data_IF_082210326805
#
_entry.id   IF_082210326805
#
_cell.length_a   1.000
_cell.length_b   1.000
_cell.length_c   1.000
_cell.angle_alpha   90.00
_cell.angle_beta   90.00
_cell.angle_gamma   90.00
#
_symmetry.space_group_name_H-M   'P 1'
#
loop_
_entity.id
_entity.type
_entity.pdbx_description
1 polymer ?
#
# COMPACT_ATOMS: atom_id res chain seq x y z
N UNK A 1 8.35 6.85 -3.89
CA UNK A 1 7.55 6.32 -3.21
C UNK A 1 8.00 4.66 -2.55
N UNK A 2 8.91 4.58 -1.61
CA UNK A 2 9.31 3.82 -0.85
C UNK A 2 8.20 2.29 -0.31
N UNK A 3 8.65 1.20 -0.39
CA UNK A 3 8.12 0.29 0.50
C UNK A 3 8.67 0.10 1.75
N UNK A 4 7.97 -0.15 2.49
CA UNK A 4 8.55 -1.13 3.75
C UNK A 4 7.51 -2.08 4.11
N UNK A 5 8.48 -3.43 4.13
CA UNK A 5 8.15 -4.57 3.78
C UNK A 5 7.94 -5.16 5.40
N UNK A 6 7.00 -6.67 5.48
CA UNK A 6 7.01 -6.98 6.51
C UNK A 6 6.77 -8.41 5.87
N UNK A 7 7.14 -9.74 6.63
CA UNK A 7 6.62 -10.92 5.65
C UNK A 7 7.77 -11.61 4.80
N UNK A 8 7.99 -12.90 4.09
CA UNK A 8 8.48 -13.32 3.74
C UNK A 8 8.07 -13.01 2.20
N UNK A 9 8.97 -12.48 1.30
CA UNK A 9 8.77 -12.58 0.36
C UNK A 9 8.43 -13.54 -1.17
N UNK A 10 8.78 -15.18 -0.53
CA UNK A 10 7.93 -16.04 -1.11
C UNK A 10 6.89 -16.83 -0.31
N UNK A 11 6.08 -15.58 0.36
CA UNK A 11 4.46 -15.90 0.26
C UNK A 11 4.00 -16.08 -0.43
N UNK A 12 2.69 -17.01 -0.37
CA UNK A 12 1.81 -17.12 -1.75
C UNK A 12 0.89 -15.75 -2.04
N UNK A 13 0.59 -14.68 -0.90
CA UNK A 13 0.22 -13.66 -0.92
C UNK A 13 0.80 -12.87 -0.32
N UNK A 14 0.58 -11.31 -1.24
CA UNK A 14 1.37 -10.38 -1.16
C UNK A 14 0.18 -9.20 -0.90
N UNK A 15 -0.33 -8.46 0.15
CA UNK A 15 -0.76 -7.44 0.77
C UNK A 15 -0.06 -5.99 0.61
N UNK A 16 -0.65 -4.99 -0.55
CA UNK A 16 0.13 -3.74 -0.30
C UNK A 16 -0.96 -2.55 0.27
N UNK A 17 -0.21 -2.27 1.65
CA UNK A 17 -1.63 -1.44 2.39
C UNK A 17 -0.89 0.53 2.07
N UNK A 18 -2.41 1.17 1.65
CA UNK A 18 -1.99 2.57 1.60
C UNK A 18 -2.49 3.03 2.91
N UNK A 19 -2.09 4.48 3.59
CA UNK A 19 -2.58 4.68 5.06
C UNK A 19 -3.59 5.74 4.18
N UNK A 20 -4.27 6.29 5.61
CA UNK A 20 -5.44 7.11 5.78
C UNK A 20 -4.98 8.30 5.28
N UNK A 21 -5.75 9.52 5.13
CA UNK A 21 -5.36 11.09 5.35
C UNK A 21 -5.16 11.32 6.71
N UNK A 22 -3.51 11.75 6.93
CA UNK A 22 -3.08 12.30 7.89
C UNK A 22 -2.37 11.36 8.77
N UNK A 23 -2.27 10.11 8.33
CA UNK A 23 -1.76 8.89 9.42
C UNK A 23 -0.94 8.22 8.18
N UNK A 24 0.78 8.47 8.57
CA UNK A 24 1.39 7.34 7.59
C UNK A 24 1.32 6.39 7.83
N UNK A 25 2.54 5.54 6.83
CA UNK A 25 2.43 4.25 7.15
C UNK A 25 3.39 3.58 8.05
N UNK A 26 4.13 4.48 8.98
CA UNK A 26 4.26 4.06 10.49
C UNK A 26 3.68 4.27 11.30
N UNK A 27 2.12 4.59 11.06
CA UNK A 27 1.38 4.72 12.67
C UNK A 27 1.63 3.57 12.93
N UNK A 28 1.19 3.63 14.33
CA UNK A 28 0.93 2.61 15.27
C UNK A 28 -0.28 0.83 14.36
N UNK A 29 -1.34 1.94 13.81
CA UNK A 29 -2.36 1.11 13.58
C UNK A 29 -1.90 0.30 11.97
N UNK A 30 -1.06 0.68 11.43
CA UNK A 30 -0.18 0.11 10.07
C UNK A 30 0.92 -0.82 10.49
N UNK A 31 1.45 -0.40 11.23
CA UNK A 31 2.17 -1.43 11.56
C UNK A 31 2.07 -2.37 12.31
N UNK A 32 0.56 -2.42 13.25
CA UNK A 32 -0.02 -3.54 14.04
C UNK A 32 -0.31 -4.29 13.04
N UNK A 33 -1.04 -4.29 12.21
CA UNK A 33 -1.86 -4.96 11.01
C UNK A 33 -0.70 -5.26 9.85
N UNK A 34 0.40 -4.80 9.77
CA UNK A 34 1.20 -5.34 9.08
C UNK A 34 2.29 -6.92 9.69
N UNK A 35 2.39 -6.23 10.96
CA UNK A 35 3.17 -7.44 11.49
C UNK A 35 2.17 -8.03 12.05
N UNK A 36 1.02 -8.35 12.40
CA UNK A 36 -0.03 -9.55 12.57
C UNK A 36 -0.80 -10.17 11.24
N UNK A 37 -0.70 -9.76 9.94
CA UNK A 37 -0.69 -10.27 9.24
C UNK A 37 0.69 -11.49 8.68
N UNK A 38 1.64 -10.81 8.66
CA UNK A 38 3.11 -10.90 8.45
C UNK A 38 3.48 -12.48 9.43
N UNK A 39 2.74 -12.42 10.13
CA UNK A 39 2.84 -13.56 11.49
C UNK A 39 2.06 -14.88 10.53
N UNK A 40 0.91 -14.47 9.68
CA UNK A 40 0.07 -15.13 9.28
C UNK A 40 0.37 -16.03 7.98
N UNK A 41 2.04 -15.53 7.68
CA UNK A 41 2.24 -16.04 6.22
C UNK A 41 1.59 -15.03 5.15
N UNK A 42 1.90 -14.11 5.14
CA UNK A 42 1.44 -12.87 4.09
C UNK A 42 2.25 -11.90 4.20
N UNK A 43 3.11 -11.47 3.10
CA UNK A 43 3.98 -10.50 2.67
C UNK A 43 3.10 -8.94 2.88
N UNK A 44 3.70 -8.56 3.55
CA UNK A 44 2.85 -7.13 3.73
C UNK A 44 3.92 -5.69 3.45
N UNK A 45 3.40 -5.17 2.19
CA UNK A 45 4.32 -3.73 1.77
C UNK A 45 3.39 -2.51 2.39
N UNK A 46 3.96 -1.38 2.58
CA UNK A 46 3.23 0.04 3.24
C UNK A 46 4.18 1.02 1.88
N UNK A 47 2.96 2.03 1.79
CA UNK A 47 3.53 3.00 1.37
C UNK A 47 3.19 4.65 1.71
N UNK A 48 3.64 5.62 1.56
CA UNK A 48 2.82 6.61 1.61
C UNK A 48 2.99 7.41 -0.19
N UNK A 49 1.60 7.82 0.27
CA UNK A 49 1.63 8.86 -1.56
C UNK A 49 2.27 9.48 -1.09
N UNK A 50 2.22 10.69 -2.56
CA UNK A 50 3.19 11.77 -2.46
C UNK A 50 3.22 12.58 -1.58
N UNK A 51 1.75 13.38 -1.48
CA UNK A 51 1.69 14.01 -0.42
C UNK A 51 2.44 13.66 0.70
N UNK A 52 2.05 12.84 1.76
CA UNK A 52 2.80 12.22 3.17
C UNK A 52 4.17 12.64 2.44
N UNK A 53 4.71 12.01 1.66
CA UNK A 53 6.08 11.85 1.54
C UNK A 53 6.77 13.20 1.68
N UNK A 54 6.23 14.42 0.93
CA UNK A 54 6.43 15.52 1.02
C UNK A 54 6.26 16.12 2.42
N UNK A 55 5.19 15.59 3.04
CA UNK A 55 5.24 16.60 4.24
C UNK A 55 5.87 15.44 5.63
N UNK A 56 6.09 14.47 5.37
CA UNK A 56 7.30 13.92 6.33
C UNK A 56 8.83 14.65 5.67
N UNK A 57 9.31 14.99 4.65
CA UNK A 57 10.62 15.86 4.27
C UNK A 57 10.52 16.82 5.06
N UNK A 58 9.05 17.51 4.73
CA UNK A 58 9.32 18.77 5.09
C UNK A 58 8.65 19.38 6.53
N UNK A 59 8.49 18.35 7.41
CA UNK A 59 8.13 18.54 8.83
C UNK A 59 6.25 19.46 8.52
N UNK A 60 6.12 19.18 7.55
CA UNK A 60 4.49 20.32 7.47
C UNK A 60 3.32 19.14 6.82
N UNK A 61 2.53 19.87 7.86
CA UNK A 61 1.39 19.12 7.12
C UNK A 61 0.74 19.83 6.14
N UNK A 62 0.27 18.29 4.97
CA UNK A 62 -0.41 18.66 3.74
C UNK A 62 -1.66 18.39 3.77
N UNK A 63 -2.58 18.75 3.05
CA UNK A 63 -3.84 18.47 2.22
C UNK A 63 -3.83 16.77 1.49
N UNK A 64 -4.30 15.13 1.46
CA UNK A 64 -4.12 14.84 0.73
C UNK A 64 -4.13 15.09 -0.63
N UNK A 65 -3.58 14.90 -1.62
CA UNK A 65 -3.51 14.52 -3.18
C UNK A 65 -4.72 14.48 -3.48
N UNK A 66 -5.37 15.07 -5.07
CA UNK A 66 -6.86 14.90 -5.72
C UNK A 66 -6.75 13.74 -6.38
N UNK A 67 -7.37 13.08 -6.04
CA UNK A 67 -8.09 11.91 -6.56
C UNK A 67 -7.15 11.17 -8.01
N UNK A 68 -7.30 11.93 -9.11
CA UNK A 68 -6.01 11.50 -10.23
C UNK A 68 -4.67 11.21 -9.75
N UNK A 69 -4.19 12.13 -8.98
CA UNK A 69 -2.62 11.93 -8.02
C UNK A 69 -2.73 10.19 -7.17
N UNK A 70 -3.72 10.21 -6.18
CA UNK A 70 -3.48 9.45 -5.24
C UNK A 70 -3.96 8.14 -6.19
N UNK A 71 -4.68 7.83 -7.48
CA UNK A 71 -5.07 6.75 -8.24
C UNK A 71 -4.02 6.60 -9.29
N UNK A 72 -3.17 7.34 -9.94
CA UNK A 72 -2.01 7.16 -10.35
C UNK A 72 -0.36 6.78 -9.82
N UNK A 73 -0.62 7.13 -8.37
CA UNK A 73 0.52 6.27 -7.16
C UNK A 73 0.63 4.90 -7.10
N UNK A 74 -1.40 4.30 -6.82
CA UNK A 74 -1.34 3.07 -6.62
C UNK A 74 -1.15 2.44 -7.69
N UNK A 75 -1.82 3.06 -8.96
CA UNK A 75 -1.20 2.38 -10.01
C UNK A 75 0.58 1.95 -9.95
N UNK A 76 1.01 2.97 -9.99
CA UNK A 76 2.89 2.82 -10.08
C UNK A 76 3.14 1.75 -9.04
N UNK A 77 2.35 1.65 -7.68
CA UNK A 77 3.00 0.60 -6.85
C UNK A 77 2.53 -0.65 -6.99
N UNK A 78 1.36 -0.64 -7.55
CA UNK A 78 0.65 -2.17 -8.14
C UNK A 78 1.94 -2.38 -9.69
N UNK A 79 2.58 -2.23 -10.05
CA UNK A 79 3.18 -2.33 -11.62
C UNK A 79 4.09 -3.03 -11.28
N UNK A 80 5.27 -2.02 -10.23
CA UNK A 80 6.23 -1.57 -9.61
C UNK A 80 6.06 -3.46 -8.64
N UNK A 81 5.29 -3.82 -7.71
CA UNK A 81 5.10 -5.03 -7.24
C UNK A 81 5.03 -6.14 -8.02
N UNK A 82 3.68 -6.06 -8.83
CA UNK A 82 3.33 -6.97 -9.87
C UNK A 82 4.91 -7.66 -10.21
N UNK A 83 5.61 -6.42 -11.13
CA UNK A 83 7.05 -6.79 -11.27
C UNK A 83 8.13 -7.88 -10.54
N UNK A 84 8.23 -7.55 -9.39
CA UNK A 84 8.84 -8.48 -8.55
C UNK A 84 8.09 -10.17 -7.98
N UNK A 85 6.96 -9.95 -8.09
CA UNK A 85 6.33 -11.07 -7.78
C UNK A 85 6.11 -12.30 -9.22
N UNK A 86 6.54 -13.48 -8.34
CA UNK A 86 6.39 -14.44 -9.12
C UNK A 86 5.09 -15.03 -10.07
N UNK A 87 4.77 -15.37 -10.67
CA UNK A 87 3.83 -15.69 -12.20
C UNK A 87 2.48 -16.36 -10.97
N UNK A 88 2.83 -17.34 -9.83
CA UNK A 88 2.40 -17.88 -9.34
C UNK A 88 1.72 -17.20 -7.72
N UNK A 89 2.54 -15.90 -7.24
CA UNK A 89 1.62 -15.29 -6.57
C UNK A 89 0.80 -14.48 -6.62
N UNK A 90 0.33 -14.02 -5.67
CA UNK A 90 -1.37 -13.62 -5.71
C UNK A 90 -0.79 -11.74 -5.06
N UNK A 91 -1.36 -11.00 -6.12
CA UNK A 91 -1.66 -9.53 -5.25
C UNK A 91 -3.13 -8.92 -4.44
N UNK A 92 -3.24 -8.92 -3.21
CA UNK A 92 -4.26 -8.13 -2.89
C UNK A 92 -3.69 -6.60 -2.42
N UNK A 93 -4.60 -5.82 -2.77
CA UNK A 93 -4.55 -4.70 -2.12
C UNK A 93 -5.23 -4.10 -1.36
N UNK A 94 -5.41 -3.10 -0.54
CA UNK A 94 -6.05 -2.13 0.84
C UNK A 94 -5.80 -1.35 1.06
N UNK A 95 -6.12 -0.97 2.27
CA UNK A 95 -5.32 0.66 2.59
C UNK A 95 -6.83 1.05 4.11
N UNK A 96 -6.62 1.59 4.89
CA UNK A 96 -7.48 2.65 6.04
C UNK A 96 -7.86 4.25 5.35
N UNK A 97 -8.96 3.98 5.27
CA UNK A 97 -10.08 5.00 5.37
C UNK A 97 -9.87 5.42 3.81
N UNK A 98 -8.89 6.77 3.31
CA UNK A 98 -8.89 7.17 2.22
C UNK A 98 -8.19 6.21 1.22
N UNK A 99 -7.09 5.82 2.14
CA UNK A 99 -6.41 4.56 1.21
C UNK A 99 -6.50 3.30 0.66
N UNK A 100 -8.15 2.77 1.51
CA UNK A 100 -8.44 1.91 1.46
C UNK A 100 -9.72 2.24 -0.10
N UNK A 101 -10.06 3.28 0.18
CA UNK A 101 -11.21 3.83 -0.96
C UNK A 101 -10.49 3.98 -2.28
N UNK A 102 -9.22 5.19 -2.27
CA UNK A 102 -8.60 4.80 -3.96
C UNK A 102 -8.23 3.24 -3.66
N UNK A 103 -7.84 2.36 -3.07
CA UNK A 103 -7.66 1.11 -3.58
C UNK A 103 -8.83 0.36 -4.10
N UNK A 104 -9.88 0.23 -3.43
CA UNK A 104 -11.05 0.14 -3.92
C UNK A 104 -11.03 0.32 -5.57
N UNK A 105 -11.00 1.81 -5.97
CA UNK A 105 -11.26 2.38 -7.33
C UNK A 105 -10.23 1.84 -7.96
N UNK A 106 -9.05 0.95 -7.53
CA UNK A 106 -7.75 0.23 -8.46
C UNK A 106 -7.98 -0.97 -8.84
N UNK A 107 -9.03 -1.62 -8.04
CA UNK A 107 -8.92 -3.06 -8.84
C UNK A 107 -9.20 -3.16 -9.73
N UNK A 108 -9.81 -2.82 -11.18
CA UNK A 108 -9.25 -3.24 -12.50
C UNK A 108 -8.25 -3.01 -13.06
N UNK A 109 -7.06 -2.75 -12.19
CA UNK A 109 -6.11 -3.08 -12.49
C UNK A 109 -5.81 -4.48 -12.77
N UNK A 110 -4.80 -4.71 -14.19
CA UNK A 110 -4.72 -6.27 -14.25
C UNK A 110 -3.81 -7.52 -12.89
N UNK A 111 -3.16 -6.28 -12.35
CA UNK A 111 -2.33 -6.77 -11.66
C UNK A 111 -2.80 -7.31 -10.12
N UNK A 112 -4.37 -6.62 -9.88
CA UNK A 112 -4.54 -6.92 -8.91
C UNK A 112 -5.66 -8.64 -8.63
N UNK A 113 -5.13 -9.40 -7.91
CA UNK A 113 -6.02 -10.51 -7.60
C UNK A 113 -7.37 -10.03 -6.05
N UNK A 114 -7.36 -9.38 -5.61
CA UNK A 114 -8.09 -9.05 -4.62
C UNK A 114 -7.85 -8.06 -3.93
N UNK A 115 -9.42 -7.15 -3.66
CA UNK A 115 -9.04 -6.44 -2.17
C UNK A 115 -9.73 -6.43 -0.93
N UNK A 116 -8.77 -5.75 0.01
CA UNK A 116 -8.80 -6.42 0.88
C UNK A 116 -9.67 -4.38 1.95
#
# INVERSE_FOLDING_TARGET
MDLIWDGSPQATWTLILAHGAGAPLHSEYMQYFAQRLANQGIQVGRFNFPYMVKAIATQRRRPPDRAPELLAAWQEIIERVRARLASDQRLAIGGKSMGGRIASMSTQHDGVDALV
#
